data_IF_188296689853
#
_entry.id   IF_188296689853
#
_cell.length_a   1.000
_cell.length_b   1.000
_cell.length_c   1.000
_cell.angle_alpha   90.00
_cell.angle_beta   90.00
_cell.angle_gamma   90.00
#
_symmetry.space_group_name_H-M   'P 1'
#
loop_
_entity.id
_entity.type
_entity.pdbx_description
1 polymer ?
#
# COMPACT_ATOMS: atom_id res chain seq x y z
N UNK A 1 56.58 -36.25 -1.89
CA UNK A 1 56.62 -35.08 -2.48
C UNK A 1 54.76 -34.78 -2.22
N UNK A 2 53.66 -35.45 -3.05
CA UNK A 2 52.80 -34.80 -3.05
C UNK A 2 51.66 -34.95 -1.77
N UNK A 3 51.99 -36.44 -1.02
CA UNK A 3 51.03 -36.90 0.26
C UNK A 3 51.66 -35.72 1.10
N UNK A 4 52.77 -35.34 1.37
CA UNK A 4 53.37 -34.15 1.98
C UNK A 4 52.87 -33.14 1.73
N UNK A 5 52.32 -32.24 0.61
CA UNK A 5 52.08 -31.02 -0.29
C UNK A 5 50.80 -30.89 0.42
N UNK A 6 49.85 -32.54 0.39
CA UNK A 6 48.75 -32.63 0.64
C UNK A 6 48.28 -32.32 2.58
N UNK A 7 49.36 -33.48 3.18
CA UNK A 7 48.70 -32.89 4.57
C UNK A 7 48.88 -31.70 5.01
N UNK A 8 50.62 -30.96 4.91
CA UNK A 8 50.45 -29.60 4.93
C UNK A 8 49.84 -28.72 4.62
N UNK A 9 49.24 -29.04 3.79
CA UNK A 9 47.84 -27.91 2.91
C UNK A 9 46.37 -27.93 4.06
N UNK A 10 46.50 -29.49 4.10
CA UNK A 10 45.30 -29.57 5.41
C UNK A 10 45.18 -29.31 6.69
N UNK A 11 47.50 -28.92 7.15
CA UNK A 11 47.15 -28.91 8.32
C UNK A 11 47.35 -27.05 8.81
N UNK A 12 47.73 -26.08 7.49
CA UNK A 12 47.78 -25.18 7.27
C UNK A 12 46.47 -24.76 7.15
N UNK A 13 45.51 -25.06 6.53
CA UNK A 13 43.81 -24.81 6.17
C UNK A 13 43.28 -24.84 7.17
N UNK A 14 43.68 -26.04 8.18
CA UNK A 14 43.24 -26.13 9.24
C UNK A 14 43.57 -24.78 10.54
N UNK A 15 44.77 -24.79 10.75
CA UNK A 15 45.28 -23.94 11.60
C UNK A 15 44.98 -22.41 11.43
N UNK A 16 44.70 -22.17 9.76
CA UNK A 16 44.19 -20.56 9.50
C UNK A 16 43.09 -20.52 10.01
N UNK A 17 41.97 -21.74 9.96
CA UNK A 17 40.48 -21.69 10.27
C UNK A 17 40.63 -21.45 11.77
N UNK A 18 41.75 -21.95 12.65
CA UNK A 18 41.44 -21.61 14.09
C UNK A 18 41.91 -20.98 14.39
N UNK A 19 43.05 -20.31 13.63
CA UNK A 19 43.74 -18.52 14.05
C UNK A 19 42.56 -17.81 13.77
N UNK A 20 41.54 -17.77 12.53
CA UNK A 20 40.35 -16.82 12.37
C UNK A 20 39.63 -17.08 13.18
N UNK A 21 38.77 -18.28 13.51
CA UNK A 21 38.38 -18.11 14.39
C UNK A 21 38.76 -17.45 15.61
N UNK A 22 39.53 -17.98 16.13
CA UNK A 22 40.16 -17.51 17.02
C UNK A 22 40.10 -15.61 17.36
N UNK A 23 40.44 -15.27 15.90
CA UNK A 23 41.00 -13.95 16.23
C UNK A 23 39.68 -13.30 16.30
N UNK A 24 38.47 -13.85 15.51
CA UNK A 24 37.23 -13.03 15.64
C UNK A 24 36.32 -13.42 16.81
N UNK A 25 36.76 -14.26 17.63
CA UNK A 25 36.18 -14.23 18.58
C UNK A 25 36.85 -13.64 20.25
N UNK A 26 38.58 -13.27 19.44
CA UNK A 26 39.03 -12.32 20.59
C UNK A 26 39.08 -11.16 20.55
N UNK A 27 38.09 -10.33 19.63
CA UNK A 27 37.86 -9.10 19.40
C UNK A 27 36.33 -8.76 19.98
N UNK A 28 36.41 -8.29 21.13
CA UNK A 28 34.86 -7.73 21.68
C UNK A 28 34.12 -7.09 21.10
N UNK A 29 32.88 -7.53 21.46
CA UNK A 29 31.34 -6.87 21.00
C UNK A 29 31.17 -5.48 20.06
N UNK A 30 32.15 -4.92 19.07
CA UNK A 30 31.70 -4.11 18.25
C UNK A 30 30.80 -4.97 17.22
N UNK A 31 29.50 -4.51 17.21
CA UNK A 31 28.45 -4.50 16.24
C UNK A 31 28.27 -4.50 15.01
N UNK A 32 29.98 -5.17 14.20
CA UNK A 32 29.57 -4.94 13.01
C UNK A 32 28.65 -6.60 12.80
N UNK A 33 27.68 -6.75 11.61
CA UNK A 33 27.00 -7.09 10.76
C UNK A 33 28.12 -8.60 9.97
N UNK A 34 28.73 -7.86 9.40
CA UNK A 34 29.90 -8.72 8.40
C UNK A 34 31.10 -9.69 9.36
N UNK A 35 30.91 -9.42 10.49
CA UNK A 35 32.16 -10.13 11.48
C UNK A 35 31.30 -11.45 11.91
N UNK A 36 29.64 -11.40 12.09
CA UNK A 36 28.99 -12.35 12.51
C UNK A 36 28.64 -13.20 11.69
N UNK A 37 28.53 -12.67 10.11
CA UNK A 37 28.08 -13.45 8.85
C UNK A 37 29.50 -14.59 8.51
N UNK A 38 30.58 -13.04 9.03
CA UNK A 38 32.34 -14.17 8.60
C UNK A 38 32.62 -15.24 9.54
N UNK A 39 32.22 -14.82 10.46
CA UNK A 39 31.95 -16.31 12.02
C UNK A 39 31.32 -17.42 11.74
N UNK A 40 30.16 -17.10 11.28
CA UNK A 40 29.23 -18.47 10.60
C UNK A 40 29.31 -18.90 9.24
N UNK A 41 29.92 -18.17 8.64
CA UNK A 41 30.78 -18.92 7.64
C UNK A 41 31.87 -20.02 7.18
N UNK A 42 33.18 -19.15 8.49
CA UNK A 42 34.72 -20.04 8.56
C UNK A 42 34.29 -21.27 9.87
N UNK A 43 33.20 -21.18 10.52
CA UNK A 43 33.21 -21.81 11.69
C UNK A 43 32.33 -23.36 11.04
N UNK A 44 31.79 -22.85 9.67
CA UNK A 44 30.74 -23.78 9.27
C UNK A 44 31.76 -24.46 8.22
N UNK A 45 32.42 -24.16 7.34
CA UNK A 45 33.62 -24.73 6.40
C UNK A 45 33.71 -26.56 7.12
N UNK A 46 33.31 -27.41 6.73
CA UNK A 46 33.43 -28.89 7.75
C UNK A 46 34.77 -29.55 7.26
N UNK A 47 35.62 -30.13 8.17
CA UNK A 47 36.34 -30.96 7.79
C UNK A 47 37.08 -31.01 6.96
N UNK A 48 35.90 -32.35 5.60
CA UNK A 48 35.80 -32.99 4.93
C UNK A 48 35.93 -32.21 3.92
N UNK A 49 35.31 -30.75 3.95
CA UNK A 49 35.40 -29.83 2.80
C UNK A 49 37.48 -29.51 2.59
N UNK A 50 37.62 -29.06 3.84
CA UNK A 50 39.15 -29.05 3.94
C UNK A 50 40.18 -29.88 2.90
N UNK A 51 39.88 -31.36 4.02
CA UNK A 51 40.57 -32.46 3.85
C UNK A 51 40.40 -32.71 1.64
N UNK A 52 38.88 -32.56 1.38
CA UNK A 52 39.03 -32.58 -0.23
C UNK A 52 39.63 -31.62 -0.62
N UNK A 53 39.66 -30.05 -0.18
CA UNK A 53 40.29 -29.15 -1.10
C UNK A 53 42.23 -28.79 -0.87
N UNK A 54 42.34 -29.99 0.30
CA UNK A 54 43.53 -30.48 0.71
C UNK A 54 44.34 -31.78 -0.29
N UNK A 55 43.48 -32.94 -0.98
CA UNK A 55 43.87 -33.61 -1.68
C UNK A 55 44.01 -33.07 -3.20
N UNK A 56 42.71 -32.20 -3.51
CA UNK A 56 42.85 -31.59 -4.63
C UNK A 56 43.99 -30.46 -4.80
N UNK A 57 44.41 -29.70 -4.18
CA UNK A 57 45.39 -29.10 -4.00
C UNK A 57 47.22 -30.04 -4.28
N UNK A 58 46.83 -31.35 -3.34
CA UNK A 58 47.90 -31.84 -3.90
C UNK A 58 48.49 -32.94 -4.82
N UNK A 59 47.15 -32.98 -6.44
CA UNK A 59 47.42 -33.58 -7.28
C UNK A 59 47.22 -32.62 -8.05
N UNK A 60 47.49 -31.35 -8.22
CA UNK A 60 48.24 -30.19 -8.82
C UNK A 60 49.36 -30.35 -8.90
N UNK A 61 50.12 -31.24 -8.18
CA UNK A 61 51.77 -30.76 -7.80
C UNK A 61 52.02 -32.43 -7.99
N UNK A 62 50.93 -33.60 -8.63
CA UNK A 62 51.77 -34.65 -8.92
C UNK A 62 51.11 -34.81 -10.46
N UNK A 63 52.22 -35.56 -11.22
CA UNK A 63 51.76 -35.47 -12.65
C UNK A 63 50.63 -36.63 -12.66
N UNK A 64 49.54 -36.36 -12.19
CA UNK A 64 48.50 -37.87 -12.46
C UNK A 64 47.92 -38.26 -13.87
N UNK A 65 47.60 -39.34 -14.08
CA UNK A 65 46.73 -39.52 -15.29
C UNK A 65 45.49 -38.62 -15.58
N UNK A 66 45.11 -38.67 -16.65
CA UNK A 66 44.41 -37.71 -16.90
C UNK A 66 42.37 -37.90 -16.17
N UNK A 67 42.54 -39.39 -16.61
CA UNK A 67 41.54 -39.86 -15.65
C UNK A 67 41.26 -39.94 -14.40
N UNK A 68 42.52 -40.23 -13.56
CA UNK A 68 42.55 -39.85 -12.24
C UNK A 68 42.07 -38.14 -11.76
N UNK A 69 42.40 -37.26 -12.64
CA UNK A 69 42.79 -35.97 -12.30
C UNK A 69 41.10 -35.03 -12.53
N UNK A 70 40.55 -35.54 -13.63
CA UNK A 70 38.86 -35.39 -13.93
C UNK A 70 38.19 -36.19 -12.55
N UNK A 71 38.52 -37.33 -12.15
CA UNK A 71 37.69 -37.54 -10.84
C UNK A 71 37.88 -36.53 -9.62
N UNK A 72 39.12 -36.19 -9.43
CA UNK A 72 39.56 -35.40 -8.35
C UNK A 72 38.98 -33.98 -8.03
N UNK A 73 38.91 -33.56 -9.49
CA UNK A 73 38.08 -32.22 -9.93
C UNK A 73 36.56 -32.06 -9.59
N UNK A 74 35.81 -33.29 -10.22
CA UNK A 74 34.46 -33.05 -10.20
C UNK A 74 34.29 -33.16 -8.07
N UNK A 75 34.95 -34.24 -7.71
CA UNK A 75 34.72 -34.59 -5.99
C UNK A 75 34.98 -33.37 -5.00
N UNK A 76 35.87 -32.15 -5.74
CA UNK A 76 36.35 -31.10 -5.21
C UNK A 76 34.94 -30.20 -5.71
N UNK A 77 34.74 -29.92 -6.92
CA UNK A 77 33.48 -29.31 -7.32
C UNK A 77 32.25 -29.21 -6.52
N UNK A 78 31.93 -30.50 -6.45
CA UNK A 78 31.04 -31.18 -5.52
C UNK A 78 30.86 -30.72 -4.41
N UNK A 79 32.00 -31.12 -3.45
CA UNK A 79 32.44 -30.81 -2.55
C UNK A 79 32.06 -28.84 -1.79
N UNK A 80 32.43 -28.38 -3.13
CA UNK A 80 32.34 -26.72 -3.31
C UNK A 80 30.78 -25.94 -3.20
N UNK A 81 29.94 -26.93 -4.17
CA UNK A 81 29.30 -26.76 -4.20
C UNK A 81 28.17 -26.77 -3.03
N UNK A 82 28.53 -28.24 -2.45
CA UNK A 82 27.59 -28.69 -0.96
C UNK A 82 28.27 -27.57 0.18
N UNK A 83 29.69 -27.20 0.10
CA UNK A 83 29.81 -26.14 1.02
C UNK A 83 29.07 -25.10 0.82
N UNK A 84 28.90 -23.97 -0.32
CA UNK A 84 27.90 -23.37 -0.57
C UNK A 84 27.19 -23.05 -0.16
N UNK A 85 26.36 -24.67 -0.38
CA UNK A 85 24.98 -24.49 -0.13
C UNK A 85 24.67 -24.60 1.31
N UNK A 86 25.45 -25.38 2.31
CA UNK A 86 25.66 -25.15 3.83
C UNK A 86 25.97 -23.44 4.38
N UNK A 87 26.78 -23.25 3.86
CA UNK A 87 26.82 -21.71 4.42
C UNK A 87 25.96 -20.82 3.50
N UNK A 88 25.37 -20.69 2.33
CA UNK A 88 23.98 -19.91 2.43
C UNK A 88 22.85 -20.49 3.55
N UNK A 89 22.96 -21.52 3.52
CA UNK A 89 21.36 -22.24 4.46
C UNK A 89 21.73 -21.70 5.80
N UNK A 90 22.89 -21.57 6.00
CA UNK A 90 23.44 -20.89 7.48
C UNK A 90 22.86 -19.33 7.48
N UNK A 91 23.43 -18.91 6.94
CA UNK A 91 23.12 -16.97 6.46
C UNK A 91 21.39 -16.96 6.42
N UNK A 92 20.99 -17.99 5.65
CA UNK A 92 19.42 -17.92 5.67
C UNK A 92 18.73 -18.27 7.18
N UNK A 93 19.22 -19.21 7.81
CA UNK A 93 18.85 -19.56 8.86
C UNK A 93 19.21 -18.38 10.44
N UNK A 94 20.36 -18.00 9.98
CA UNK A 94 20.80 -16.82 11.22
C UNK A 94 20.10 -15.77 10.84
N UNK A 95 20.32 -15.23 9.79
CA UNK A 95 19.42 -13.93 9.97
C UNK A 95 18.03 -13.89 10.29
N UNK A 96 17.11 -15.57 10.07
CA UNK A 96 15.72 -15.56 10.25
C UNK A 96 15.91 -15.69 11.97
N UNK A 97 16.71 -16.23 12.51
CA UNK A 97 16.45 -16.32 14.12
C UNK A 97 16.63 -15.28 14.88
N UNK A 98 17.59 -14.38 13.89
CA UNK A 98 17.70 -12.54 14.51
C UNK A 98 16.35 -11.82 14.40
N UNK A 99 15.56 -12.02 12.90
CA UNK A 99 14.63 -11.75 13.10
C UNK A 99 13.01 -11.93 13.63
N UNK A 100 13.55 -13.32 14.27
CA UNK A 100 12.21 -14.04 14.89
C UNK A 100 12.53 -13.70 16.44
N UNK A 101 13.86 -13.54 16.56
CA UNK A 101 13.47 -12.68 18.26
C UNK A 101 13.45 -11.38 18.53
N UNK A 102 13.48 -10.56 17.50
CA UNK A 102 13.00 -9.18 17.42
C UNK A 102 11.25 -8.92 17.48
N UNK A 103 10.86 -9.90 16.49
CA UNK A 103 9.69 -9.99 16.23
C UNK A 103 8.56 -11.04 17.04
N UNK A 104 8.84 -12.03 17.75
CA UNK A 104 8.22 -12.33 18.24
C UNK A 104 7.52 -12.17 19.78
N UNK A 105 8.42 -10.88 20.02
CA UNK A 105 7.24 -10.20 21.45
C UNK A 105 5.98 -9.41 20.47
N UNK A 106 5.71 -9.32 19.51
CA UNK A 106 4.88 -8.34 18.72
C UNK A 106 4.10 -9.22 17.61
N UNK A 107 3.87 -10.43 17.49
CA UNK A 107 2.89 -10.74 16.18
C UNK A 107 3.19 -11.92 16.01
N UNK A 108 2.36 -12.98 16.19
CA UNK A 108 2.79 -14.85 16.29
C UNK A 108 2.16 -15.32 14.65
N UNK A 109 1.50 -13.96 14.08
CA UNK A 109 1.61 -14.70 12.63
C UNK A 109 2.60 -13.91 11.93
N UNK A 110 3.64 -13.18 11.97
CA UNK A 110 4.36 -12.81 11.42
C UNK A 110 5.35 -13.98 11.53
N UNK A 111 5.87 -14.56 12.80
CA UNK A 111 6.72 -15.79 12.81
C UNK A 111 6.35 -16.94 12.20
N UNK A 112 5.08 -17.23 11.61
CA UNK A 112 4.62 -18.21 10.79
C UNK A 112 4.77 -17.90 9.50
N UNK A 113 4.61 -16.79 9.11
CA UNK A 113 4.99 -16.29 7.61
C UNK A 113 6.67 -16.46 6.97
N UNK A 114 7.03 -15.73 8.06
CA UNK A 114 8.21 -15.84 8.17
C UNK A 114 9.45 -17.27 8.17
N UNK A 115 8.48 -17.99 8.77
CA UNK A 115 8.84 -19.23 9.05
C UNK A 115 8.89 -20.17 7.46
N UNK A 116 7.84 -19.74 6.86
CA UNK A 116 7.74 -20.52 5.70
C UNK A 116 8.41 -19.91 4.30
N UNK A 117 9.15 -18.78 4.78
CA UNK A 117 9.70 -17.81 3.86
C UNK A 117 11.96 -18.41 3.57
N UNK A 118 11.57 -18.67 4.86
CA UNK A 118 12.94 -19.52 5.35
C UNK A 118 13.14 -20.71 4.87
N UNK A 119 11.67 -21.28 4.86
CA UNK A 119 11.54 -22.84 4.17
C UNK A 119 12.19 -22.79 2.81
N UNK A 120 11.12 -22.22 1.98
CA UNK A 120 11.11 -22.38 0.57
C UNK A 120 12.66 -21.43 -0.03
N UNK A 121 13.41 -20.46 1.13
CA UNK A 121 14.57 -19.89 0.05
C UNK A 121 15.86 -21.08 0.52
N UNK A 122 15.67 -22.03 1.01
CA UNK A 122 16.38 -23.50 1.09
C UNK A 122 15.90 -24.26 0.13
N UNK A 123 14.60 -24.76 0.26
CA UNK A 123 14.74 -25.27 -0.94
C UNK A 123 15.27 -24.87 -2.29
N UNK A 124 14.93 -23.38 -2.33
CA UNK A 124 15.68 -23.08 -3.55
C UNK A 124 17.06 -23.24 -3.72
N UNK A 125 17.24 -22.94 -2.74
CA UNK A 125 19.12 -22.74 -2.66
C UNK A 125 19.92 -24.65 -3.09
N UNK A 126 19.00 -24.96 -2.22
CA UNK A 126 19.08 -26.59 -2.41
C UNK A 126 19.13 -27.57 -4.10
N UNK A 127 17.68 -27.10 -4.58
CA UNK A 127 17.57 -26.95 -6.11
C UNK A 127 18.69 -26.57 -6.85
N UNK A 128 19.28 -25.18 -6.71
CA UNK A 128 20.67 -24.56 -7.46
C UNK A 128 21.19 -25.64 -7.51
N UNK A 129 21.95 -25.91 -6.49
CA UNK A 129 23.18 -26.83 -5.82
C UNK A 129 22.93 -27.97 -6.54
N UNK A 130 21.77 -28.60 -6.80
CA UNK A 130 21.62 -29.61 -7.57
C UNK A 130 21.83 -29.79 -9.05
N UNK A 131 21.24 -28.87 -9.31
CA UNK A 131 21.36 -28.77 -10.77
C UNK A 131 22.78 -28.11 -11.25
N UNK A 132 23.41 -27.27 -10.49
CA UNK A 132 25.05 -27.30 -10.79
C UNK A 132 25.48 -28.40 -10.84
N UNK A 133 25.91 -29.42 -10.04
CA UNK A 133 25.85 -30.86 -9.75
C UNK A 133 25.66 -31.45 -10.60
N UNK A 134 24.32 -31.78 -11.51
CA UNK A 134 23.88 -32.29 -12.41
C UNK A 134 24.79 -31.87 -13.80
N UNK A 135 24.81 -30.88 -14.11
CA UNK A 135 25.67 -30.08 -15.01
C UNK A 135 26.68 -30.39 -15.12
N UNK A 136 27.60 -30.54 -13.96
CA UNK A 136 28.92 -31.08 -14.25
C UNK A 136 29.03 -32.40 -14.55
N UNK A 137 27.91 -33.01 -13.65
CA UNK A 137 28.12 -34.18 -14.24
C UNK A 137 27.77 -34.81 -15.85
N UNK A 138 27.81 -34.09 -16.49
CA UNK A 138 27.40 -33.78 -17.58
C UNK A 138 25.99 -34.39 -17.82
N UNK A 139 24.99 -34.33 -17.22
CA UNK A 139 23.61 -34.35 -17.07
C UNK A 139 23.08 -33.18 -17.99
N UNK A 140 22.63 -32.93 -19.42
CA UNK A 140 22.13 -32.00 -19.69
C UNK A 140 20.67 -31.20 -18.78
N UNK A 141 21.24 -30.34 -18.22
CA UNK A 141 19.46 -29.55 -17.76
C UNK A 141 19.43 -28.72 -18.08
N UNK A 142 19.26 -28.40 -19.21
CA UNK A 142 18.36 -27.11 -20.14
C UNK A 142 17.34 -27.43 -20.09
N UNK A 143 16.68 -28.85 -19.69
CA UNK A 143 14.86 -29.21 -19.75
C UNK A 143 14.66 -28.86 -18.37
N UNK A 144 15.58 -28.68 -17.58
CA UNK A 144 15.22 -28.43 -16.52
C UNK A 144 14.82 -27.17 -15.67
N UNK A 145 16.56 -26.45 -16.07
CA UNK A 145 16.30 -25.19 -15.94
C UNK A 145 15.09 -24.26 -16.77
N UNK A 146 15.20 -24.89 -17.96
CA UNK A 146 13.57 -24.48 -18.85
C UNK A 146 12.33 -24.63 -18.25
N UNK A 147 11.69 -25.81 -17.32
CA UNK A 147 10.49 -25.83 -16.64
C UNK A 147 10.72 -24.98 -15.55
N UNK A 148 11.67 -24.71 -14.55
CA UNK A 148 11.61 -23.61 -13.47
C UNK A 148 11.88 -22.46 -14.31
N UNK A 149 12.16 -22.06 -15.39
CA UNK A 149 11.84 -20.66 -16.16
C UNK A 149 10.21 -20.54 -15.81
N UNK A 150 9.92 -21.37 -16.75
CA UNK A 150 8.40 -21.90 -16.56
C UNK A 150 7.56 -21.84 -15.67
N UNK A 151 8.13 -22.97 -14.59
CA UNK A 151 7.10 -22.58 -12.68
C UNK A 151 7.64 -21.24 -12.27
N UNK A 152 8.94 -20.55 -12.57
CA UNK A 152 9.31 -19.43 -12.09
C UNK A 152 8.10 -18.37 -12.07
N UNK A 153 7.89 -17.83 -13.78
CA UNK A 153 6.96 -17.02 -14.60
C UNK A 153 5.40 -17.47 -13.64
N UNK A 154 4.95 -18.97 -13.67
CA UNK A 154 3.87 -19.55 -13.33
C UNK A 154 3.72 -18.71 -11.34
N UNK A 155 4.73 -18.71 -10.94
CA UNK A 155 4.68 -18.24 -9.52
C UNK A 155 4.72 -16.60 -9.29
N UNK A 156 5.34 -15.94 -10.13
CA UNK A 156 5.61 -14.57 -10.42
C UNK A 156 3.98 -13.92 -10.77
N UNK A 157 3.26 -14.49 -11.35
CA UNK A 157 2.08 -13.97 -11.73
C UNK A 157 1.17 -14.19 -10.92
N UNK A 158 1.35 -15.86 -9.94
CA UNK A 158 0.62 -15.50 -8.58
C UNK A 158 0.63 -15.00 -7.50
N UNK A 159 1.81 -14.64 -7.20
CA UNK A 159 2.74 -13.67 -6.50
C UNK A 159 2.20 -12.24 -6.85
N UNK A 160 1.68 -11.64 -7.99
CA UNK A 160 2.33 -10.52 -8.78
C UNK A 160 0.94 -9.19 -7.69
N UNK A 161 -0.09 -9.55 -7.39
CA UNK A 161 -0.87 -8.90 -6.85
C UNK A 161 -0.44 -8.51 -5.33
N UNK A 162 0.59 -8.95 -4.79
CA UNK A 162 1.09 -8.98 -3.81
C UNK A 162 2.20 -8.13 -3.34
N UNK A 163 3.23 -8.56 -4.60
CA UNK A 163 4.06 -7.48 -4.89
C UNK A 163 3.75 -5.90 -5.26
N UNK A 164 2.92 -6.29 -6.22
CA UNK A 164 1.84 -4.93 -6.30
C UNK A 164 1.45 -3.80 -5.06
N UNK A 165 0.90 -4.93 -4.13
CA UNK A 165 0.36 -4.21 -2.79
C UNK A 165 1.90 -3.18 -1.90
N UNK A 166 2.52 -4.02 -2.20
CA UNK A 166 3.97 -3.54 -1.72
C UNK A 166 4.63 -2.60 -1.83
N UNK A 167 4.94 -2.53 -3.45
CA UNK A 167 5.12 -1.10 -4.40
C UNK A 167 4.03 -0.15 -4.29
N UNK A 168 2.91 -0.74 -3.87
CA UNK A 168 1.95 0.54 -3.76
C UNK A 168 1.94 1.13 -2.48
N UNK A 169 2.07 0.27 -1.41
CA UNK A 169 2.44 0.96 -0.21
C UNK A 169 3.51 1.97 -0.03
N UNK A 170 5.02 1.54 -0.87
CA UNK A 170 6.24 2.23 -0.46
C UNK A 170 5.79 3.61 -1.61
N UNK A 171 4.77 3.34 -2.59
CA UNK A 171 4.26 4.51 -3.42
C UNK A 171 3.97 5.71 -2.11
N UNK A 172 3.01 5.42 -1.53
CA UNK A 172 2.23 6.05 -0.30
C UNK A 172 2.85 6.62 0.50
N UNK A 173 4.00 5.66 0.87
CA UNK A 173 5.15 6.63 1.56
C UNK A 173 6.05 7.60 1.32
N UNK A 174 6.38 7.35 -0.07
CA UNK A 174 6.96 8.45 -0.56
C UNK A 174 6.29 9.57 -1.34
N UNK A 175 5.07 9.85 -1.51
CA UNK A 175 4.44 10.29 -2.59
C UNK A 175 3.62 11.22 -1.58
N UNK A 176 3.05 10.63 -0.70
CA UNK A 176 2.17 11.05 0.49
C UNK A 176 0.56 11.47 -0.37
N UNK A 177 0.18 10.91 -0.88
CA UNK A 177 -0.96 11.66 -1.74
C UNK A 177 -2.09 11.54 -0.69
N UNK A 178 -1.96 11.05 0.66
CA UNK A 178 -2.80 11.17 1.52
C UNK A 178 -1.66 10.31 3.05
N UNK A 179 -2.05 10.96 4.50
CA UNK A 179 -1.70 10.29 5.25
C UNK A 179 -2.03 10.09 6.52
N UNK A 180 -1.91 9.46 7.32
CA UNK A 180 -1.98 8.92 8.95
C UNK A 180 -3.46 10.52 9.31
N UNK A 181 -4.40 9.96 9.23
CA UNK A 181 -5.71 11.22 10.10
C UNK A 181 -6.10 11.96 9.09
N UNK A 182 -5.59 11.72 7.49
CA UNK A 182 -6.51 12.24 6.62
C UNK A 182 -8.23 11.58 6.39
N UNK A 183 -8.66 12.74 6.57
CA UNK A 183 -10.06 12.48 5.95
C UNK A 183 -10.39 12.14 4.18
N UNK A 184 -10.19 10.91 3.55
CA UNK A 184 -10.75 10.59 2.36
C UNK A 184 -11.58 10.04 1.65
N UNK A 185 -12.23 10.21 0.69
CA UNK A 185 -13.00 9.90 -0.47
C UNK A 185 -12.50 8.84 -1.36
N UNK A 186 -12.98 7.73 -1.40
CA UNK A 186 -12.49 6.91 -2.38
C UNK A 186 -14.03 6.27 -2.95
N UNK A 187 -14.13 6.14 -4.18
CA UNK A 187 -15.46 5.72 -4.97
C UNK A 187 -16.81 6.59 -3.94
N UNK A 188 -17.77 5.51 -3.31
CA UNK A 188 -18.69 5.72 -2.30
C UNK A 188 -17.98 5.54 -0.73
N UNK A 189 -16.98 5.72 -0.65
CA UNK A 189 -16.73 4.81 0.61
C UNK A 189 -15.84 5.87 1.35
N UNK A 190 -16.05 6.11 2.34
CA UNK A 190 -15.66 7.64 3.21
C UNK A 190 -15.43 7.32 4.49
N UNK A 191 -14.02 7.74 4.75
CA UNK A 191 -13.36 7.54 6.47
C UNK A 191 -12.09 8.54 6.73
N UNK A 192 -11.70 8.47 7.62
CA UNK A 192 -10.31 8.47 8.08
C UNK A 192 -9.25 7.86 7.95
N UNK A 193 -7.95 8.16 7.47
CA UNK A 193 -7.15 7.30 7.17
C UNK A 193 -6.33 6.82 8.66
N UNK A 194 -6.30 5.61 9.69
CA UNK A 194 -5.73 5.32 10.96
C UNK A 194 -4.41 4.37 10.61
N UNK A 195 -4.57 3.55 9.22
CA UNK A 195 -3.24 3.01 9.58
C UNK A 195 -2.83 2.29 7.77
N UNK A 196 -1.32 2.82 7.89
CA UNK A 196 -0.95 2.44 6.27
C UNK A 196 -0.21 1.39 6.51
N UNK A 197 -0.56 -0.21 6.02
CA UNK A 197 0.18 -0.83 6.31
C UNK A 197 0.87 -1.84 5.14
N UNK A 198 1.75 -2.66 4.55
CA UNK A 198 2.52 -3.16 3.65
C UNK A 198 1.65 -3.86 2.34
N UNK A 199 0.62 -4.26 3.33
CA UNK A 199 -0.52 -4.99 1.56
C UNK A 199 -1.81 -3.91 1.99
N UNK A 200 -2.55 -3.68 2.89
CA UNK A 200 -3.73 -2.71 2.85
C UNK A 200 -3.32 -1.20 4.19
N UNK A 201 -4.65 -0.79 3.76
CA UNK A 201 -4.40 0.30 4.39
C UNK A 201 -5.87 0.54 5.09
N UNK A 202 -6.30 1.05 6.24
CA UNK A 202 -7.06 0.63 7.14
C UNK A 202 -7.81 2.05 7.21
N UNK A 203 -8.78 2.66 6.93
CA UNK A 203 -9.68 3.63 7.05
C UNK A 203 -11.03 3.48 8.08
N UNK A 204 -11.11 4.61 9.05
CA UNK A 204 -12.62 4.70 10.05
C UNK A 204 -13.42 5.10 9.03
N UNK A 205 -14.59 4.78 8.77
CA UNK A 205 -15.69 5.01 8.47
C UNK A 205 -16.48 6.11 9.37
N UNK A 206 -17.24 7.12 8.89
CA UNK A 206 -18.32 7.62 9.84
C UNK A 206 -19.62 6.95 10.76
N UNK A 207 -19.71 5.64 9.90
CA UNK A 207 -20.52 5.06 10.75
C UNK A 207 -19.94 3.60 11.78
N UNK A 208 -18.81 4.14 12.09
CA UNK A 208 -17.66 3.59 12.92
C UNK A 208 -17.12 2.30 12.75
N UNK A 209 -17.26 1.77 11.72
CA UNK A 209 -16.60 0.36 11.09
C UNK A 209 -15.23 0.87 10.23
N UNK A 210 -14.45 -0.25 10.43
CA UNK A 210 -12.83 0.22 9.54
C UNK A 210 -13.03 -0.59 8.22
N UNK A 211 -12.59 0.16 7.26
CA UNK A 211 -12.68 -0.08 6.13
C UNK A 211 -11.39 -0.69 5.79
N UNK A 212 -10.83 -1.78 4.76
CA UNK A 212 -10.19 -2.18 4.56
C UNK A 212 -9.66 -2.33 2.99
N UNK A 213 -8.98 -1.78 2.34
CA UNK A 213 -8.22 -1.36 1.40
C UNK A 213 -7.04 -2.31 0.69
N UNK A 214 -6.96 -2.91 -0.13
CA UNK A 214 -5.43 -3.34 -0.66
C UNK A 214 -4.62 -1.56 -1.03
N UNK A 215 -3.58 -1.74 -0.73
CA UNK A 215 -2.79 -0.46 -1.30
C UNK A 215 -2.93 -0.31 -2.59
N UNK A 216 -2.94 -1.20 -4.00
CA UNK A 216 -3.34 -0.99 -5.16
C UNK A 216 -4.33 -0.59 -5.19
N UNK A 217 -5.61 -1.18 -4.84
CA UNK A 217 -6.87 -0.91 -5.22
C UNK A 217 -6.91 0.69 -4.68
N UNK A 218 -6.47 1.71 -3.28
CA UNK A 218 -6.41 2.83 -2.94
C UNK A 218 -5.96 3.41 -3.88
N UNK A 219 -4.62 3.20 -4.46
CA UNK A 219 -3.60 3.80 -6.17
C UNK A 219 -4.17 3.95 -7.06
N UNK A 220 -5.07 2.70 -6.90
CA UNK A 220 -5.72 2.37 -8.57
C UNK A 220 -7.38 3.37 -8.99
N UNK A 221 -7.61 3.53 -7.70
CA UNK A 221 -9.03 4.68 -7.56
C UNK A 221 -8.43 5.83 -7.44
N UNK A 222 -9.32 6.96 -7.98
CA UNK A 222 -9.92 8.23 -7.65
C UNK A 222 -10.01 8.85 -6.32
N UNK A 223 -8.70 9.50 -5.67
CA UNK A 223 -8.88 9.33 -4.16
C UNK A 223 -9.26 10.81 -4.32
N UNK A 224 -10.36 11.39 -2.98
CA UNK A 224 -10.65 12.49 -3.21
C UNK A 224 -10.50 12.77 -1.41
N UNK A 225 -8.89 13.38 -0.84
CA UNK A 225 -8.17 13.99 -0.01
C UNK A 225 -9.15 15.44 0.73
N UNK A 226 -9.86 15.30 1.63
CA UNK A 226 -10.28 16.58 2.27
C UNK A 226 -9.44 17.44 3.11
N UNK A 227 -8.54 16.82 3.82
CA UNK A 227 -7.62 17.47 4.78
C UNK A 227 -6.86 18.68 4.19
N UNK A 228 -6.40 18.21 2.45
CA UNK A 228 -6.18 18.96 1.53
C UNK A 228 -6.80 20.24 1.02
N UNK A 229 -7.97 19.88 1.62
CA UNK A 229 -9.08 21.41 1.09
C UNK A 229 -8.62 22.85 1.61
N UNK A 230 -8.36 23.63 0.79
CA UNK A 230 -7.75 24.98 1.84
C UNK A 230 -9.35 26.05 1.71
N UNK A 231 -10.20 25.94 1.03
CA UNK A 231 -11.32 26.59 0.90
C UNK A 231 -12.74 25.39 0.21
N UNK A 232 -13.55 26.01 0.29
CA UNK A 232 -15.04 25.16 0.82
C UNK A 232 -16.11 25.60 -0.41
N UNK A 233 -16.49 25.12 -1.74
CA UNK A 233 -17.57 25.35 -2.27
C UNK A 233 -19.03 25.19 -1.86
N UNK A 234 -19.46 25.94 -1.71
CA UNK A 234 -20.67 26.23 -1.27
C UNK A 234 -21.85 26.24 -2.41
N UNK A 235 -22.80 25.63 -2.86
CA UNK A 235 -24.04 25.98 -3.51
C UNK A 235 -25.03 25.56 -3.32
N UNK A 236 -26.26 26.31 -3.15
CA UNK A 236 -27.45 26.06 -2.84
C UNK A 236 -28.32 26.67 -3.70
N UNK A 237 -29.93 26.54 -3.78
CA UNK A 237 -31.13 27.40 -4.58
C UNK A 237 -32.17 27.26 -3.60
N UNK A 238 -32.45 28.44 -3.93
CA UNK A 238 -33.70 29.16 -3.04
C UNK A 238 -34.52 29.40 -3.63
N UNK A 239 -36.28 28.79 -3.63
CA UNK A 239 -37.33 29.14 -4.67
C UNK A 239 -38.17 30.09 -3.60
N UNK A 240 -38.64 31.18 -4.74
CA UNK A 240 -39.60 31.88 -4.12
C UNK A 240 -40.89 31.49 -4.84
N UNK A 241 -41.95 32.08 -4.59
CA UNK A 241 -43.13 32.34 -4.92
C UNK A 241 -43.22 32.77 -6.07
N UNK A 242 -43.95 32.42 -7.21
CA UNK A 242 -44.52 33.46 -8.57
C UNK A 242 -45.06 34.27 -8.21
N UNK A 243 -46.13 34.20 -7.29
CA UNK A 243 -46.77 35.86 -6.77
C UNK A 243 -45.82 36.82 -6.45
N UNK A 244 -44.06 36.83 -6.16
CA UNK A 244 -43.69 37.32 -5.86
C UNK A 244 -43.00 38.97 -6.84
N UNK A 245 -43.41 39.95 -6.42
CA UNK A 245 -43.54 41.15 -7.22
C UNK A 245 -42.33 41.14 -7.71
N UNK A 246 -41.85 41.57 -9.30
CA UNK A 246 -40.90 41.85 -9.58
C UNK A 246 -39.65 42.38 -8.85
N UNK A 247 -40.27 44.08 -8.43
CA UNK A 247 -39.40 44.86 -7.21
C UNK A 247 -38.79 44.19 -6.33
N UNK A 248 -39.03 43.38 -5.91
CA UNK A 248 -38.75 42.39 -4.85
C UNK A 248 -37.79 41.27 -5.49
N UNK A 249 -38.16 40.33 -6.37
CA UNK A 249 -37.17 39.43 -7.39
C UNK A 249 -35.85 40.18 -7.59
N UNK A 250 -35.78 41.41 -8.17
CA UNK A 250 -34.23 42.10 -8.04
C UNK A 250 -33.54 42.57 -6.76
N UNK A 251 -34.14 42.55 -5.86
CA UNK A 251 -33.61 42.74 -4.43
C UNK A 251 -32.98 41.38 -3.85
N UNK A 252 -33.18 40.89 -4.11
CA UNK A 252 -33.10 39.03 -3.30
C UNK A 252 -31.27 38.83 -3.47
N UNK A 253 -31.13 38.81 -4.74
CA UNK A 253 -29.10 38.45 -4.96
C UNK A 253 -28.70 40.03 -4.22
N UNK A 254 -28.92 41.03 -4.08
CA UNK A 254 -28.50 41.64 -3.05
C UNK A 254 -28.53 41.22 -1.87
N UNK A 255 -30.00 41.36 -0.96
CA UNK A 255 -29.80 40.96 0.05
C UNK A 255 -29.07 39.62 0.48
N UNK A 256 -29.14 38.67 -0.28
CA UNK A 256 -28.59 37.22 -0.15
C UNK A 256 -27.02 37.86 0.12
N UNK A 257 -26.46 38.73 -1.01
CA UNK A 257 -25.11 38.79 -1.17
C UNK A 257 -24.44 39.40 0.58
N UNK A 258 -25.29 40.25 0.75
CA UNK A 258 -24.99 41.32 1.99
C UNK A 258 -25.06 40.32 3.53
N UNK A 259 -26.53 39.30 3.11
CA UNK A 259 -25.76 38.23 4.44
C UNK A 259 -24.51 37.31 4.51
N UNK A 260 -24.31 37.18 3.49
CA UNK A 260 -22.83 36.05 2.86
C UNK A 260 -21.85 36.63 3.01
N UNK A 261 -21.59 38.02 2.80
CA UNK A 261 -20.55 39.08 3.24
C UNK A 261 -20.00 39.59 4.18
N UNK A 262 -21.69 39.75 5.74
CA UNK A 262 -21.52 39.91 6.53
C UNK A 262 -20.59 38.59 7.41
N UNK A 263 -20.38 37.37 6.90
CA UNK A 263 -19.83 36.46 7.78
C UNK A 263 -18.35 36.03 7.87
N UNK A 264 -17.83 36.12 8.61
CA UNK A 264 -16.69 35.58 8.57
C UNK A 264 -15.99 34.38 7.51
N UNK A 265 -14.40 35.03 7.21
CA UNK A 265 -13.69 33.77 6.32
C UNK A 265 -14.53 33.05 5.01
N UNK A 266 -15.10 34.11 4.81
CA UNK A 266 -16.27 33.62 3.46
C UNK A 266 -15.37 34.69 2.18
N UNK A 267 -15.75 34.33 1.20
CA UNK A 267 -15.70 34.78 -0.17
C UNK A 267 -16.82 34.47 -0.91
N UNK A 268 -17.74 35.70 -1.39
CA UNK A 268 -18.66 35.80 -2.01
C UNK A 268 -18.48 35.08 -3.49
N UNK A 269 -18.94 34.97 -4.16
CA UNK A 269 -19.20 34.46 -5.97
C UNK A 269 -20.06 34.58 -6.52
N UNK A 270 -21.58 34.60 -6.41
CA UNK A 270 -22.64 34.61 -6.96
C UNK A 270 -23.81 34.59 -6.04
N UNK A 271 -25.28 35.61 -6.65
CA UNK A 271 -26.42 35.14 -5.92
C UNK A 271 -27.34 35.68 -7.93
N UNK A 272 -28.03 34.56 -7.91
CA UNK A 272 -28.44 35.21 -9.31
C UNK A 272 -29.98 34.50 -9.39
N UNK A 273 -31.03 35.06 -10.05
CA UNK A 273 -31.98 34.46 -10.61
C UNK A 273 -31.50 33.22 -11.97
N UNK A 274 -32.04 32.10 -11.73
CA UNK A 274 -30.86 31.22 -12.23
C UNK A 274 -32.09 30.63 -13.57
N UNK A 275 -33.30 30.33 -12.87
CA UNK A 275 -34.12 29.24 -13.68
C UNK A 275 -35.81 29.75 -12.76
N UNK A 276 -36.84 29.37 -13.75
CA UNK A 276 -38.27 29.14 -13.89
C UNK A 276 -37.89 27.55 -13.40
N UNK A 277 -38.97 27.31 -12.35
CA UNK A 277 -39.18 25.79 -11.51
C UNK A 277 -40.46 25.76 -11.84
N UNK A 278 -41.48 24.64 -11.48
CA UNK A 278 -42.43 24.47 -11.59
C UNK A 278 -43.21 24.76 -11.14
N UNK A 279 -43.06 25.19 -9.83
CA UNK A 279 -43.91 25.96 -8.45
C UNK A 279 -43.10 27.11 -8.07
N UNK A 280 -41.44 27.28 -8.34
CA UNK A 280 -40.80 28.62 -7.75
C UNK A 280 -40.21 29.13 -8.64
N UNK A 281 -39.52 30.02 -8.45
CA UNK A 281 -38.88 31.20 -9.14
C UNK A 281 -37.20 30.99 -8.34
N UNK A 282 -36.76 29.82 -9.21
CA UNK A 282 -34.95 29.73 -8.68
C UNK A 282 -33.53 30.76 -8.56
N UNK A 283 -33.37 30.66 -7.53
CA UNK A 283 -32.04 31.72 -6.86
C UNK A 283 -31.08 30.66 -6.94
N UNK A 284 -30.25 30.48 -7.29
CA UNK A 284 -28.69 30.08 -6.86
C UNK A 284 -27.81 31.06 -6.97
N UNK A 285 -27.44 30.33 -5.37
CA UNK A 285 -26.35 30.81 -4.79
C UNK A 285 -24.93 30.11 -4.43
N UNK A 286 -23.75 30.87 -4.54
CA UNK A 286 -22.59 30.16 -4.80
C UNK A 286 -21.81 31.10 -3.80
N UNK A 287 -21.16 30.08 -2.45
CA UNK A 287 -19.72 30.82 -1.98
C UNK A 287 -18.98 30.19 -1.64
N UNK A 288 -17.60 30.29 -1.27
CA UNK A 288 -16.19 29.96 -0.72
C UNK A 288 -16.29 29.66 0.75
N UNK A 289 -16.21 28.88 1.48
CA UNK A 289 -15.79 28.97 2.70
C UNK A 289 -14.01 29.09 2.91
N UNK A 290 -13.60 29.95 3.50
CA UNK A 290 -11.99 29.96 3.51
C UNK A 290 -11.42 29.32 5.05
N UNK A 291 -12.13 28.23 5.05
CA UNK A 291 -11.77 27.14 6.45
C UNK A 291 -11.98 26.06 5.68
N UNK A 292 -11.16 25.17 5.91
CA UNK A 292 -11.19 23.31 5.90
C UNK A 292 -12.33 22.49 6.82
N UNK A 293 -12.10 23.23 8.02
CA UNK A 293 -13.03 22.69 9.36
C UNK A 293 -14.37 22.69 8.89
N UNK A 294 -15.50 21.35 8.66
CA UNK A 294 -16.52 20.88 8.21
C UNK A 294 -17.32 21.85 9.57
N UNK A 295 -17.32 21.62 10.91
CA UNK A 295 -18.12 22.24 11.67
C UNK A 295 -18.48 23.86 11.91
N UNK A 296 -17.57 24.47 11.55
CA UNK A 296 -16.92 25.86 11.16
C UNK A 296 -17.49 26.21 9.94
N UNK A 297 -18.00 24.97 8.34
CA UNK A 297 -18.61 26.03 7.46
C UNK A 297 -20.41 25.49 8.18
N UNK A 298 -20.81 24.30 8.86
CA UNK A 298 -21.81 23.86 9.38
C UNK A 298 -22.36 25.15 10.18
N UNK A 299 -21.89 25.72 10.81
CA UNK A 299 -22.21 27.17 11.61
C UNK A 299 -22.56 28.42 10.63
N UNK A 300 -21.54 28.79 9.83
CA UNK A 300 -21.97 29.23 9.01
C UNK A 300 -22.89 29.79 7.77
N UNK A 301 -23.11 27.81 7.58
CA UNK A 301 -24.41 27.88 6.83
C UNK A 301 -25.56 27.56 7.21
N UNK A 302 -25.69 27.89 8.19
CA UNK A 302 -26.87 27.86 9.00
C UNK A 302 -26.89 29.45 9.74
N UNK A 303 -25.93 29.97 10.14
CA UNK A 303 -26.21 31.91 10.03
C UNK A 303 -26.66 32.75 8.75
N UNK A 304 -26.37 32.10 7.66
CA UNK A 304 -26.48 32.15 5.96
C UNK A 304 -28.22 31.89 5.93
N UNK A 305 -28.17 30.74 6.25
CA UNK A 305 -29.65 30.74 5.98
C UNK A 305 -30.70 31.16 7.33
N UNK A 306 -30.44 31.06 8.27
CA UNK A 306 -31.22 32.00 9.01
C UNK A 306 -31.37 33.06 8.80
N UNK A 307 -30.73 33.75 8.35
CA UNK A 307 -30.36 35.49 8.10
C UNK A 307 -31.23 35.73 6.26
N UNK A 308 -30.97 35.29 5.74
CA UNK A 308 -31.99 34.90 4.48
C UNK A 308 -33.61 34.75 4.62
N UNK A 309 -33.97 33.44 5.74
CA UNK A 309 -34.82 33.57 6.55
C UNK A 309 -35.63 34.88 7.09
N UNK A 310 -35.29 35.71 7.96
CA UNK A 310 -35.73 36.53 8.95
C UNK A 310 -35.52 37.60 7.40
N UNK A 311 -34.47 38.11 6.73
CA UNK A 311 -34.50 38.78 5.56
C UNK A 311 -35.69 39.02 4.64
N UNK A 312 -36.59 37.79 4.48
CA UNK A 312 -37.67 37.43 3.33
C UNK A 312 -38.83 37.80 4.12
N UNK A 313 -38.65 37.38 5.26
CA UNK A 313 -39.63 37.47 6.17
C UNK A 313 -40.26 38.86 6.20
N UNK A 314 -39.23 39.74 6.29
CA UNK A 314 -38.96 40.87 6.90
C UNK A 314 -39.22 42.14 5.87
N UNK A 315 -39.13 41.10 4.26
CA UNK A 315 -39.43 41.96 2.70
C UNK A 315 -40.61 41.16 2.52
N UNK A 316 -41.64 39.96 3.28
CA UNK A 316 -42.95 38.99 2.71
C UNK A 316 -42.37 38.84 1.40
N UNK A 317 -41.08 38.10 1.35
CA UNK A 317 -40.74 37.46 -0.05
C UNK A 317 -41.38 35.79 0.85
N UNK A 318 -42.23 34.90 0.03
CA UNK A 318 -42.36 33.70 0.44
C UNK A 318 -41.97 32.73 -0.13
N UNK A 319 -41.13 31.86 0.65
CA UNK A 319 -40.95 30.57 -0.29
C UNK A 319 -41.62 29.94 -0.54
N UNK A 320 -40.96 29.41 -2.04
CA UNK A 320 -42.41 28.38 -2.79
C UNK A 320 -41.82 26.80 -2.07
N UNK A 321 -43.33 26.20 -2.13
CA UNK A 321 -43.53 25.26 -1.66
C UNK A 321 -43.86 24.55 -2.75
N UNK A 322 -44.60 23.21 -2.72
CA UNK A 322 -45.00 22.55 -3.95
C UNK A 322 -46.55 22.90 -4.50
N UNK A 323 -47.10 23.55 -5.17
CA UNK A 323 -48.34 23.93 -5.44
C UNK A 323 -48.83 23.51 -6.68
N UNK A 324 -50.45 23.34 -6.38
CA UNK A 324 -51.21 23.04 -7.92
C UNK A 324 -52.24 23.90 -8.04
N UNK A 325 -53.17 23.70 -9.03
CA UNK A 325 -53.81 24.63 -9.54
C UNK A 325 -54.72 23.06 -9.73
N UNK A 326 -56.21 23.35 -8.57
CA UNK A 326 -56.94 22.35 -9.14
C UNK A 326 -58.38 22.76 -9.63
N UNK A 327 -58.19 22.39 -10.72
CA UNK A 327 -59.74 23.20 -11.91
C UNK A 327 -60.44 21.78 -11.61
N UNK A 328 -61.95 22.67 -10.52
CA UNK A 328 -62.78 21.61 -10.32
C UNK A 328 -64.37 22.37 -11.14
N UNK A 329 -64.21 21.14 -12.35
CA UNK A 329 -65.41 21.59 -12.65
C UNK A 329 -66.59 22.31 -12.57
N UNK A 330 -67.38 23.05 -12.82
CA UNK A 330 -69.14 23.73 -12.67
C UNK A 330 -69.86 22.29 -12.36
N UNK A 331 -70.60 21.80 -11.74
CA UNK A 331 -72.05 20.98 -11.81
C UNK A 331 -72.70 21.41 -13.01
N UNK A 332 -72.98 20.37 -13.69
CA UNK A 332 -74.07 20.66 -15.19
C UNK A 332 -75.24 21.23 -14.85
N UNK A 333 -75.71 21.94 -15.01
CA UNK A 333 -76.94 22.35 -14.65
C UNK A 333 -78.05 21.35 -15.09
N UNK A 334 -78.32 20.44 -14.38
CA UNK A 334 -79.84 19.67 -14.62
C UNK A 334 -81.09 20.34 -14.98
N UNK A 335 -80.75 20.84 -16.24
CA UNK A 335 -82.03 21.64 -17.14
C UNK A 335 -83.52 20.68 -16.40
N UNK A 336 -84.16 21.06 -15.90
CA UNK A 336 -85.88 20.83 -15.63
C UNK A 336 -86.65 20.68 -16.96
N UNK A 337 -86.23 20.01 -17.81
CA UNK A 337 -87.68 19.75 -18.99
C UNK A 337 -88.66 19.56 -18.10
N UNK A 338 -89.53 20.56 -17.88
CA UNK A 338 -91.09 20.64 -18.02
C UNK A 338 -91.32 19.85 -19.39
N UNK A 339 -92.58 18.75 -18.62
CA UNK A 339 -93.21 17.93 -19.56
C UNK A 339 -94.91 19.00 -19.39
N UNK A 340 -95.16 19.44 -20.59
CA UNK A 340 -96.60 19.87 -20.80
C UNK A 340 -96.83 18.63 -21.36
#
# INVERSE_FOLDING_TARGET
MAMATAVVVYFLTRITKAILLKQLNRTGENGNAWRGIALAVIGRVKAFFLLVAALYAGSLVLALPDTSAGIIESIFFISLLVQIGLIANQIIRTSFEQYRLKTLEKNAEAVTMLGSVSFLSRVLVWLIVLLVALDNFGVNITALVAGLGVGGVAVALAVQNILGDVFASFSIVLDKPFVIGDFIIVDDLLGTVEYVGLKTTRIRSLSGEQLIFSNNDLLSSRIRNFKRMYERRVVFSIGVVYQTPPDKLEKIPGMIRSLIEAQDKIRFDRAHFKAYGPYSLDFEVVYWVLNPDYAVYMDIQQAINLGIYKAFEAEGIEFAYPTQTLMIPRPAETGTTGVG
#
